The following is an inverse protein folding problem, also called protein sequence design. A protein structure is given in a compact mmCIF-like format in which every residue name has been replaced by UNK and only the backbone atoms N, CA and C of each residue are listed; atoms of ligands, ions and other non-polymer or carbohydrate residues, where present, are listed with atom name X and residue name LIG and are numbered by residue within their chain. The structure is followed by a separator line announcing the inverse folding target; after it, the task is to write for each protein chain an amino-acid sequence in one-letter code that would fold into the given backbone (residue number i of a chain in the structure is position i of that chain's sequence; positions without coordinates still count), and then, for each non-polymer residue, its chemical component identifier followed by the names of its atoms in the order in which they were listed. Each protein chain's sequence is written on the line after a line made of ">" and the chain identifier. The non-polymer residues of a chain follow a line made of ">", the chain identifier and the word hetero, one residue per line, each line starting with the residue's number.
data_IF_555549005672
#
_entry.id   IF_555549005672
#
_cell.length_a   1.000
_cell.length_b   1.000
_cell.length_c   1.000
_cell.angle_alpha   90.00
_cell.angle_beta   90.00
_cell.angle_gamma   90.00
#
_symmetry.space_group_name_H-M   'P 1'
#
loop_
_entity.id
_entity.type
_entity.pdbx_description
1 polymer ?
#
# COMPACT_ATOMS: atom_id res chain seq x y z
N UNK A 1 -3.04 -30.05 -17.62
CA UNK A 1 -3.69 -30.31 -18.05
C UNK A 1 -5.12 -30.61 -18.04
N UNK A 2 -5.96 -29.35 -18.22
CA UNK A 2 -7.11 -28.87 -17.29
C UNK A 2 -7.85 -29.02 -18.54
N UNK A 3 -7.81 -29.00 -19.59
CA UNK A 3 -8.63 -28.51 -20.83
C UNK A 3 -9.64 -28.81 -21.33
N UNK A 4 -9.71 -30.37 -21.37
CA UNK A 4 -10.59 -31.67 -21.52
C UNK A 4 -12.36 -30.99 -20.91
N UNK A 5 -12.35 -30.40 -19.58
CA UNK A 5 -13.66 -30.55 -18.91
C UNK A 5 -14.63 -29.42 -19.18
N UNK A 6 -14.24 -28.45 -20.43
CA UNK A 6 -15.19 -27.60 -20.26
C UNK A 6 -16.02 -27.89 -21.35
N UNK A 7 -17.77 -27.69 -20.75
CA UNK A 7 -18.66 -28.76 -21.62
C UNK A 7 -18.55 -27.85 -23.13
N UNK A 8 -18.51 -26.66 -23.23
CA UNK A 8 -18.53 -25.74 -24.32
C UNK A 8 -17.24 -26.20 -24.99
N UNK A 9 -16.12 -26.60 -24.61
CA UNK A 9 -15.01 -27.14 -25.84
C UNK A 9 -15.83 -28.88 -26.15
N UNK A 10 -16.55 -29.85 -25.85
CA UNK A 10 -17.11 -30.47 -26.24
C UNK A 10 -17.95 -30.27 -27.15
N UNK A 11 -19.43 -29.66 -26.84
CA UNK A 11 -20.12 -28.90 -27.61
C UNK A 11 -19.58 -28.82 -28.93
N UNK A 12 -18.53 -28.02 -29.15
CA UNK A 12 -18.34 -27.38 -29.76
C UNK A 12 -17.15 -28.46 -30.77
N UNK A 13 -16.82 -29.19 -30.03
CA UNK A 13 -16.20 -30.08 -31.04
C UNK A 13 -17.02 -31.18 -31.59
N UNK A 14 -18.18 -31.30 -30.61
CA UNK A 14 -19.47 -32.24 -31.22
C UNK A 14 -20.29 -31.71 -32.39
N UNK A 15 -20.53 -30.60 -32.78
CA UNK A 15 -20.83 -29.27 -33.78
C UNK A 15 -19.63 -29.86 -34.70
N UNK A 16 -18.36 -29.42 -34.97
CA UNK A 16 -17.63 -29.58 -36.06
C UNK A 16 -17.09 -31.34 -36.47
N UNK A 17 -17.39 -32.37 -35.86
CA UNK A 17 -17.29 -33.70 -35.92
C UNK A 17 -18.54 -34.08 -36.84
N UNK A 18 -19.70 -33.36 -36.35
CA UNK A 18 -20.80 -33.38 -37.16
C UNK A 18 -21.34 -32.76 -38.22
N UNK A 19 -20.64 -31.56 -38.45
CA UNK A 19 -20.56 -31.11 -39.58
C UNK A 19 -19.88 -31.81 -40.77
N UNK A 20 -18.30 -31.84 -40.27
CA UNK A 20 -17.67 -33.11 -41.03
C UNK A 20 -18.31 -33.87 -41.49
N UNK A 21 -18.95 -34.81 -40.78
CA UNK A 21 -19.52 -36.30 -41.01
C UNK A 21 -20.94 -36.09 -41.87
N UNK A 22 -21.58 -34.53 -41.91
CA UNK A 22 -22.39 -34.72 -43.04
C UNK A 22 -22.05 -34.40 -44.06
N UNK A 23 -20.66 -33.50 -44.16
CA UNK A 23 -20.33 -33.08 -45.01
C UNK A 23 -19.66 -34.28 -45.98
N UNK A 24 -18.63 -35.30 -45.42
CA UNK A 24 -18.19 -36.63 -45.73
C UNK A 24 -19.31 -37.50 -46.79
N UNK A 25 -20.80 -37.69 -45.84
CA UNK A 25 -21.86 -38.40 -46.20
C UNK A 25 -22.37 -38.11 -47.60
N UNK A 26 -22.48 -36.20 -47.96
CA UNK A 26 -22.87 -36.10 -49.51
C UNK A 26 -21.92 -35.81 -50.28
N UNK A 27 -20.47 -36.27 -49.78
CA UNK A 27 -19.52 -36.36 -50.83
C UNK A 27 -19.19 -37.64 -51.09
N UNK A 28 -20.38 -38.72 -50.28
CA UNK A 28 -20.00 -40.20 -51.22
C UNK A 28 -21.46 -40.25 -52.13
N UNK A 29 -21.93 -39.04 -52.40
CA UNK A 29 -22.86 -39.53 -53.37
C UNK A 29 -22.67 -39.04 -54.69
N UNK A 30 -22.16 -40.02 -55.52
CA UNK A 30 -21.98 -39.88 -57.16
C UNK A 30 -22.48 -38.58 -57.85
N UNK A 31 -23.66 -38.08 -57.48
CA UNK A 31 -24.25 -37.02 -58.34
C UNK A 31 -23.74 -35.80 -58.18
N UNK A 32 -22.53 -35.47 -57.22
CA UNK A 32 -21.59 -34.14 -56.98
C UNK A 32 -20.52 -33.82 -58.05
N UNK A 33 -20.44 -32.54 -58.24
CA UNK A 33 -19.84 -32.09 -59.90
C UNK A 33 -18.16 -31.68 -58.97
N UNK A 34 -17.29 -32.08 -59.32
CA UNK A 34 -15.90 -31.84 -58.56
C UNK A 34 -15.59 -30.29 -57.97
N UNK A 35 -16.41 -29.35 -58.64
CA UNK A 35 -16.11 -27.85 -58.52
C UNK A 35 -17.05 -27.91 -57.09
N UNK A 36 -18.03 -28.54 -56.81
CA UNK A 36 -18.57 -27.87 -55.50
C UNK A 36 -18.17 -28.51 -54.28
N UNK A 37 -17.77 -29.87 -54.65
CA UNK A 37 -16.68 -30.55 -53.36
C UNK A 37 -15.48 -29.43 -53.11
N UNK A 38 -14.68 -28.75 -53.93
CA UNK A 38 -13.76 -27.90 -53.72
C UNK A 38 -14.30 -26.47 -53.01
N UNK A 39 -15.45 -26.15 -52.80
CA UNK A 39 -16.35 -24.75 -52.48
C UNK A 39 -16.35 -25.02 -50.91
N UNK A 40 -16.99 -26.84 -50.63
CA UNK A 40 -17.56 -27.10 -49.41
C UNK A 40 -16.12 -27.21 -48.52
N UNK A 41 -15.16 -27.61 -49.61
CA UNK A 41 -13.63 -28.11 -48.58
C UNK A 41 -13.23 -26.82 -48.03
N UNK A 42 -13.36 -25.96 -48.73
CA UNK A 42 -12.37 -24.78 -48.30
C UNK A 42 -13.62 -24.35 -47.24
N UNK A 43 -14.36 -23.76 -47.50
CA UNK A 43 -15.53 -23.35 -46.22
C UNK A 43 -15.32 -23.78 -44.69
N UNK A 44 -15.45 -25.65 -44.91
CA UNK A 44 -15.52 -26.26 -43.86
C UNK A 44 -13.35 -25.86 -43.26
N UNK A 45 -12.90 -26.11 -43.85
CA UNK A 45 -11.19 -25.64 -43.27
C UNK A 45 -11.06 -24.40 -43.18
N UNK A 46 -11.74 -23.43 -43.77
CA UNK A 46 -11.44 -21.88 -43.15
C UNK A 46 -12.23 -21.86 -42.29
N UNK A 47 -13.95 -22.40 -41.66
CA UNK A 47 -14.04 -22.65 -40.71
C UNK A 47 -13.37 -22.91 -39.06
N UNK A 48 -13.05 -24.19 -39.52
CA UNK A 48 -11.96 -24.56 -38.72
C UNK A 48 -10.63 -24.02 -38.19
N UNK A 49 -10.18 -23.45 -38.79
CA UNK A 49 -9.07 -22.14 -38.75
C UNK A 49 -9.54 -20.77 -37.82
N UNK A 50 -10.92 -20.60 -38.35
CA UNK A 50 -11.34 -19.15 -37.75
C UNK A 50 -11.72 -19.40 -36.30
N UNK A 51 -12.53 -20.71 -35.87
CA UNK A 51 -12.21 -21.44 -34.60
C UNK A 51 -11.63 -21.71 -33.76
N UNK A 52 -10.23 -22.00 -34.42
CA UNK A 52 -8.81 -22.53 -33.69
C UNK A 52 -8.35 -20.96 -33.04
N UNK A 53 -8.25 -19.94 -34.78
CA UNK A 53 -7.76 -18.61 -33.81
C UNK A 53 -8.57 -18.21 -33.27
N UNK A 54 -9.80 -18.55 -32.99
CA UNK A 54 -10.69 -17.39 -31.89
C UNK A 54 -10.50 -17.96 -30.57
N UNK A 55 -10.47 -19.55 -30.36
CA UNK A 55 -10.15 -20.43 -28.89
C UNK A 55 -8.43 -19.74 -28.44
N UNK A 56 -7.85 -19.45 -29.35
CA UNK A 56 -6.23 -19.20 -29.01
C UNK A 56 -6.17 -17.71 -28.65
N UNK A 57 -7.37 -17.14 -28.85
CA UNK A 57 -7.39 -15.47 -28.34
C UNK A 57 -8.18 -15.34 -27.38
N UNK A 58 -9.18 -16.47 -27.14
CA UNK A 58 -10.02 -16.40 -25.57
C UNK A 58 -8.98 -17.32 -24.87
N UNK A 59 -8.05 -17.99 -25.01
CA UNK A 59 -7.49 -18.39 -24.34
C UNK A 59 -6.22 -17.58 -23.92
N UNK A 60 -5.76 -16.43 -24.73
CA UNK A 60 -4.49 -15.28 -24.52
C UNK A 60 -5.26 -14.21 -23.34
N UNK A 61 -6.42 -14.08 -23.67
CA UNK A 61 -7.28 -13.12 -22.93
C UNK A 61 -7.33 -13.49 -21.55
N UNK A 62 -7.70 -15.02 -21.50
CA UNK A 62 -8.12 -15.24 -19.79
C UNK A 62 -6.51 -15.59 -19.13
N UNK A 63 -5.35 -15.74 -19.89
CA UNK A 63 -3.89 -15.76 -19.37
C UNK A 63 -3.65 -14.45 -18.67
N UNK A 64 -4.03 -13.23 -19.44
CA UNK A 64 -3.70 -12.07 -19.25
C UNK A 64 -4.25 -11.68 -18.10
N UNK A 65 -5.82 -12.09 -18.11
CA UNK A 65 -6.41 -11.16 -16.68
C UNK A 65 -5.99 -11.55 -15.56
N UNK A 66 -5.78 -13.29 -15.61
CA UNK A 66 -4.98 -14.10 -14.51
C UNK A 66 -3.84 -13.26 -13.95
N UNK A 67 -2.54 -12.88 -15.27
CA UNK A 67 -1.47 -12.12 -15.20
C UNK A 67 -2.00 -10.89 -14.42
N UNK A 68 -2.83 -9.87 -14.54
CA UNK A 68 -3.16 -8.87 -14.30
C UNK A 68 -3.74 -9.05 -13.05
N UNK A 69 -4.25 -9.41 -12.62
CA UNK A 69 -5.37 -9.98 -11.03
C UNK A 69 -4.16 -10.37 -10.18
N UNK A 70 -3.23 -10.98 -10.47
CA UNK A 70 -2.15 -11.53 -9.26
C UNK A 70 -0.82 -10.61 -9.16
N UNK A 71 -0.49 -9.48 -10.25
CA UNK A 71 0.29 -8.76 -10.24
C UNK A 71 -0.52 -7.61 -9.09
N UNK A 72 -1.83 -7.11 -9.36
CA UNK A 72 -2.81 -6.42 -8.61
C UNK A 72 -2.57 -7.00 -7.71
N UNK A 73 -2.87 -8.15 -7.19
CA UNK A 73 -2.90 -8.47 -5.49
C UNK A 73 -1.58 -8.88 -4.84
N UNK A 74 -0.29 -8.73 -5.57
CA UNK A 74 0.82 -8.60 -5.09
C UNK A 74 1.40 -6.85 -4.62
N UNK A 75 0.68 -5.84 -5.93
CA UNK A 75 1.05 -4.78 -5.60
C UNK A 75 0.05 -4.28 -4.13
N UNK A 76 -1.19 -4.74 -4.28
CA UNK A 76 -1.79 -4.53 -2.75
C UNK A 76 -1.06 -5.09 -1.92
N UNK A 77 -0.96 -6.35 -1.57
CA UNK A 77 0.17 -6.86 -0.45
C UNK A 77 1.31 -5.98 -0.10
N UNK A 78 2.27 -5.58 -1.51
CA UNK A 78 3.46 -5.10 -1.01
C UNK A 78 3.04 -3.58 -0.53
N UNK A 79 2.21 -2.83 -0.97
CA UNK A 79 1.31 -1.46 -0.54
C UNK A 79 1.11 -1.63 1.48
N UNK A 80 0.08 -2.89 1.82
CA UNK A 80 -0.07 -2.67 2.84
C UNK A 80 1.26 -2.90 3.25
N UNK A 81 2.06 -4.61 3.68
CA UNK A 81 3.19 -4.62 3.69
C UNK A 81 3.96 -3.18 3.92
N UNK A 82 4.66 -2.41 2.97
CA UNK A 82 4.92 -0.90 3.17
C UNK A 82 4.39 -0.34 4.28
N UNK A 83 3.27 -0.12 4.24
CA UNK A 83 2.34 0.75 5.26
C UNK A 83 2.98 0.03 6.60
N UNK A 84 2.10 -1.39 6.69
CA UNK A 84 3.00 -1.58 8.66
C UNK A 84 4.42 -1.63 8.74
N UNK A 85 4.94 -1.78 7.49
CA UNK A 85 6.66 -1.58 7.79
C UNK A 85 7.01 -0.12 8.46
N UNK A 86 6.44 1.04 7.86
CA UNK A 86 6.42 2.24 8.06
C UNK A 86 5.53 2.70 9.33
N UNK A 87 4.85 1.95 9.93
CA UNK A 87 4.36 1.99 11.36
C UNK A 87 5.37 1.82 12.53
N UNK A 88 5.98 0.99 12.01
CA UNK A 88 6.46 -0.21 13.01
C UNK A 88 8.12 0.73 13.23
N UNK A 89 8.02 0.83 11.92
CA UNK A 89 9.46 2.44 12.03
C UNK A 89 9.33 3.21 12.88
N UNK A 90 7.98 4.16 12.99
CA UNK A 90 7.64 5.13 13.64
C UNK A 90 7.36 4.76 15.05
N UNK A 91 7.01 3.50 15.16
CA UNK A 91 7.13 3.17 17.17
C UNK A 91 8.15 2.85 17.06
N UNK A 92 9.18 1.80 16.91
CA UNK A 92 10.95 2.14 17.27
C UNK A 92 11.47 3.45 16.95
N UNK A 93 11.55 4.56 16.44
CA UNK A 93 11.82 6.15 16.45
C UNK A 93 11.15 6.51 17.28
N UNK A 94 9.70 6.53 17.78
CA UNK A 94 9.23 7.07 19.28
C UNK A 94 9.32 6.81 20.46
N UNK A 95 9.82 5.26 20.49
CA UNK A 95 10.64 4.41 21.99
C UNK A 95 11.92 5.21 22.27
N UNK A 96 12.26 5.26 20.70
CA UNK A 96 13.78 5.44 20.99
C UNK A 96 13.90 6.92 21.46
N UNK A 97 12.92 7.63 21.16
CA UNK A 97 13.00 8.85 21.10
C UNK A 97 12.92 8.90 22.62
N UNK A 98 11.52 9.01 23.42
CA UNK A 98 11.37 8.39 24.57
C UNK A 98 12.50 8.03 25.91
N UNK A 99 13.29 7.51 25.09
CA UNK A 99 14.42 6.60 26.13
C UNK A 99 15.36 7.24 25.58
N UNK A 100 15.74 8.30 25.02
CA UNK A 100 16.75 9.35 24.86
C UNK A 100 16.62 10.84 25.70
N UNK A 101 15.22 10.76 25.73
CA UNK A 101 14.80 12.08 26.59
C UNK A 101 14.63 11.56 28.20
N UNK A 102 15.20 10.41 28.92
CA UNK A 102 15.94 9.74 29.84
C UNK A 102 17.09 10.23 30.02
N UNK A 103 17.78 10.59 29.19
CA UNK A 103 19.65 10.67 29.15
C UNK A 103 20.18 11.57 30.04
N UNK A 104 21.60 11.53 30.71
CA UNK A 104 21.71 12.56 31.79
C UNK A 104 22.42 13.66 31.05
N UNK A 105 22.68 13.81 29.82
CA UNK A 105 23.06 15.01 28.68
C UNK A 105 22.04 15.96 28.30
N UNK A 106 21.82 16.96 28.40
CA UNK A 106 20.49 17.75 28.17
C UNK A 106 20.80 17.72 26.58
N UNK A 107 22.24 17.50 25.96
CA UNK A 107 21.94 17.52 24.37
C UNK A 107 21.05 16.31 23.95
N UNK A 108 21.30 15.32 24.44
CA UNK A 108 20.76 14.42 23.98
C UNK A 108 19.69 14.47 24.07
N UNK A 109 18.79 14.96 25.04
CA UNK A 109 17.35 14.85 25.87
C UNK A 109 16.86 16.00 24.61
N UNK A 110 17.55 17.31 24.35
CA UNK A 110 17.23 18.56 23.11
C UNK A 110 16.84 17.63 21.86
N UNK A 111 18.01 16.85 21.48
CA UNK A 111 17.76 15.79 20.09
C UNK A 111 16.83 15.18 20.49
N UNK A 112 16.70 14.34 21.00
CA UNK A 112 14.67 13.52 21.65
C UNK A 112 13.55 14.30 21.73
N UNK A 113 13.73 15.65 22.40
CA UNK A 113 12.23 16.76 21.61
C UNK A 113 12.17 17.13 20.45
N UNK A 114 13.15 17.00 19.63
CA UNK A 114 13.38 17.29 18.21
C UNK A 114 12.44 16.15 17.44
N UNK A 115 13.24 14.85 17.66
CA UNK A 115 12.81 13.86 17.21
C UNK A 115 11.36 13.58 17.41
N UNK A 116 11.17 13.37 18.41
CA UNK A 116 9.17 13.32 18.61
C UNK A 116 8.79 14.58 18.23
N UNK A 117 8.88 15.46 17.99
CA UNK A 117 8.01 16.96 17.09
C UNK A 117 8.23 16.85 16.12
N UNK A 118 9.02 16.10 15.12
CA UNK A 118 9.75 15.23 14.09
C UNK A 118 8.44 14.50 13.78
N UNK A 119 8.16 13.88 14.53
CA UNK A 119 7.31 12.72 14.57
C UNK A 119 5.86 13.00 14.35
N UNK A 120 5.58 13.76 15.67
CA UNK A 120 4.51 14.33 15.02
C UNK A 120 3.86 15.41 13.97
N UNK A 121 4.24 15.90 13.20
CA UNK A 121 4.92 16.94 12.24
C UNK A 121 4.42 15.85 11.26
N UNK A 122 4.91 14.63 11.26
CA UNK A 122 4.87 13.87 10.11
C UNK A 122 3.83 12.42 10.12
N UNK A 123 3.36 12.72 11.44
CA UNK A 123 2.43 11.65 11.55
C UNK A 123 1.41 11.93 12.40
N UNK A 124 0.11 12.27 11.67
CA UNK A 124 -1.05 12.89 12.88
C UNK A 124 -1.11 12.07 13.97
N UNK A 125 -1.43 11.08 13.81
CA UNK A 125 -1.85 9.71 15.08
C UNK A 125 -1.13 10.01 16.14
N UNK A 126 0.34 10.55 16.26
CA UNK A 126 1.57 10.43 17.19
C UNK A 126 1.53 11.95 17.93
N UNK A 127 0.48 12.64 17.07
CA UNK A 127 0.76 14.05 17.32
C UNK A 127 0.23 14.14 19.32
N UNK A 128 -0.91 13.28 19.94
CA UNK A 128 -1.49 13.64 21.08
C UNK A 128 -0.53 12.97 22.07
N UNK A 129 -0.09 11.90 21.42
CA UNK A 129 1.00 10.84 22.78
C UNK A 129 2.43 11.62 22.61
N UNK A 130 2.66 12.51 21.23
CA UNK A 130 4.41 13.24 21.96
C UNK A 130 3.60 14.20 22.65
N UNK A 131 2.46 15.22 22.61
CA UNK A 131 1.94 16.31 23.37
C UNK A 131 2.10 15.82 25.41
N UNK A 132 1.43 14.12 25.26
CA UNK A 132 1.16 14.33 26.58
C UNK A 132 2.99 13.43 26.86
N UNK A 133 3.64 13.22 25.82
CA UNK A 133 4.98 12.81 26.69
C UNK A 133 5.40 14.44 27.76
N UNK A 134 5.42 15.08 26.77
CA UNK A 134 6.29 16.61 26.58
C UNK A 134 5.53 17.05 27.73
N UNK A 135 4.72 16.96 28.18
CA UNK A 135 3.06 17.63 29.12
C UNK A 135 4.22 17.06 30.17
N UNK A 136 4.20 15.58 29.92
CA UNK A 136 4.63 14.57 31.32
C UNK A 136 5.77 15.31 31.81
N UNK A 137 6.84 15.49 31.28
CA UNK A 137 8.01 15.66 30.79
C UNK A 137 8.15 17.08 31.77
N UNK A 138 7.38 18.12 31.19
CA UNK A 138 7.47 19.74 31.88
C UNK A 138 6.51 19.73 32.73
N UNK A 139 6.12 18.91 33.49
CA UNK A 139 4.96 18.41 34.90
C UNK A 139 6.25 18.36 36.39
N UNK A 140 7.24 17.17 35.62
CA UNK A 140 8.22 17.50 36.60
C UNK A 140 8.63 18.52 37.38
N UNK A 141 8.57 18.18 38.73
CA UNK A 141 9.17 19.35 39.64
C UNK A 141 10.46 20.35 39.12
N UNK A 142 10.39 21.46 39.09
CA UNK A 142 11.49 22.10 38.78
C UNK A 142 11.88 23.37 39.80
N UNK A 143 12.91 23.87 40.39
CA UNK A 143 12.92 24.40 41.08
C UNK A 143 14.09 25.23 40.51
N UNK A 144 13.68 26.34 40.26
CA UNK A 144 14.53 27.49 39.34
C UNK A 144 14.24 28.73 40.36
N UNK A 145 15.21 28.97 40.90
CA UNK A 145 15.54 30.17 41.85
C UNK A 145 16.09 31.38 40.48
N UNK A 146 15.68 32.24 40.13
CA UNK A 146 15.92 33.98 39.35
C UNK A 146 16.96 34.21 40.51
N UNK A 147 18.70 34.10 39.89
CA UNK A 147 19.24 35.34 40.84
C UNK A 147 18.44 35.90 41.30
N UNK A 148 18.73 36.70 42.21
CA UNK A 148 18.16 38.13 42.56
C UNK A 148 19.23 39.19 42.80
N UNK A 149 20.43 38.48 43.12
CA UNK A 149 21.92 39.32 43.29
C UNK A 149 22.74 38.81 42.21
N UNK A 150 23.88 39.96 41.89
CA UNK A 150 24.62 39.56 40.76
C UNK A 150 25.60 38.64 41.24
N UNK A 151 25.66 38.35 42.76
CA UNK A 151 26.60 37.42 43.28
C UNK A 151 26.62 35.97 43.14
N UNK A 152 24.92 35.70 43.10
CA UNK A 152 24.96 34.55 42.97
C UNK A 152 24.98 33.69 41.78
N UNK A 153 26.28 32.56 41.62
CA UNK A 153 26.48 32.35 40.37
C UNK A 153 25.61 31.03 40.12
N UNK A 154 24.94 31.11 38.74
CA UNK A 154 24.45 30.06 38.77
C UNK A 154 24.73 28.60 38.32
N UNK A 155 23.62 27.84 39.16
CA UNK A 155 23.82 26.35 38.90
C UNK A 155 23.80 25.82 37.62
N UNK A 156 24.82 25.22 37.09
CA UNK A 156 25.15 25.11 35.86
C UNK A 156 24.20 23.95 35.28
N UNK A 157 23.50 22.98 35.86
CA UNK A 157 23.01 21.53 35.62
C UNK A 157 21.26 22.42 35.57
N UNK A 158 21.02 23.26 36.56
CA UNK A 158 20.14 24.39 36.45
C UNK A 158 19.21 24.81 35.04
N UNK A 159 20.93 25.61 34.53
CA UNK A 159 20.43 26.34 33.12
C UNK A 159 20.56 25.33 32.13
N UNK A 160 21.22 24.42 32.02
CA UNK A 160 21.32 23.40 31.49
C UNK A 160 19.80 22.45 30.58
N UNK A 161 18.90 22.14 32.16
CA UNK A 161 17.94 22.21 32.56
C UNK A 161 16.65 22.76 31.60
N UNK A 162 16.82 24.04 32.61
CA UNK A 162 15.87 25.19 31.88
C UNK A 162 15.79 25.35 30.26
N UNK A 163 17.09 25.26 29.70
CA UNK A 163 17.30 25.35 28.20
C UNK A 163 15.97 23.97 27.45
N UNK A 164 16.05 22.61 27.89
CA UNK A 164 15.63 21.67 27.76
C UNK A 164 14.21 21.91 27.45
N UNK A 165 13.67 22.52 28.92
CA UNK A 165 12.35 22.85 29.30
C UNK A 165 11.78 23.89 28.26
N UNK A 166 12.63 24.85 27.99
CA UNK A 166 12.38 25.99 26.77
C UNK A 166 11.86 25.27 25.77
N UNK A 167 12.95 24.05 25.27
CA UNK A 167 13.05 23.99 23.79
C UNK A 167 11.63 23.36 23.80
N UNK A 168 10.91 22.06 25.11
CA UNK A 168 9.93 21.22 24.93
C UNK A 168 8.90 22.32 25.14
N UNK A 169 8.34 23.42 25.77
CA UNK A 169 7.60 24.43 25.40
C UNK A 169 7.07 25.13 24.69
N UNK A 170 8.48 25.02 23.72
CA UNK A 170 8.49 26.31 22.30
C UNK A 170 7.70 25.17 21.47
N UNK A 171 8.18 23.72 20.84
CA UNK A 171 7.93 22.33 20.38
C UNK A 171 6.59 22.21 20.83
N UNK A 172 5.49 22.29 21.91
CA UNK A 172 4.11 22.27 22.67
C UNK A 172 3.72 23.07 21.82
N UNK A 173 3.86 24.21 21.61
CA UNK A 173 3.35 25.62 21.35
C UNK A 173 3.28 25.87 19.79
N UNK A 174 4.03 24.86 19.03
CA UNK A 174 4.24 25.32 17.39
C UNK A 174 3.68 23.77 16.98
N UNK A 175 3.51 23.03 17.90
CA UNK A 175 2.62 21.87 17.78
C UNK A 175 0.70 21.88 17.46
N UNK A 176 0.80 22.91 18.43
CA UNK A 176 -0.83 23.36 19.03
C UNK A 176 -1.13 24.14 17.82
N UNK A 177 -0.30 24.97 17.88
CA UNK A 177 -0.72 26.16 16.86
C UNK A 177 -0.81 25.47 15.08
N UNK A 178 0.20 24.33 15.41
CA UNK A 178 -0.29 23.70 13.60
C UNK A 178 -1.61 22.87 13.67
N UNK A 179 -1.97 21.96 14.86
CA UNK A 179 -3.29 21.76 15.10
C UNK A 179 -4.50 22.64 14.84
N UNK A 180 -4.30 23.85 15.34
CA UNK A 180 -5.53 24.40 15.31
C UNK A 180 -5.79 25.16 13.71
N UNK A 181 -4.92 25.29 13.02
CA UNK A 181 -4.14 25.87 12.21
C UNK A 181 -4.65 24.81 10.44
N UNK A 182 -5.41 23.67 11.35
CA UNK A 182 -5.53 21.97 9.94
C UNK A 182 -7.13 22.22 10.36
N UNK A 183 -7.97 23.05 8.90
CA UNK A 183 -9.09 22.89 9.11
C UNK A 183 -9.79 21.50 9.18
N UNK A 184 -10.56 21.19 10.56
CA UNK A 184 -11.14 19.87 11.16
C UNK A 184 -11.60 19.20 9.36
N UNK A 185 -11.63 18.49 9.25
CA UNK A 185 -12.21 17.96 8.21
C UNK A 185 -13.45 16.90 8.84
N UNK A 186 -14.60 17.78 9.09
CA UNK A 186 -15.68 17.06 9.27
C UNK A 186 -16.55 16.20 8.15
N UNK A 187 -15.71 14.81 8.98
CA UNK A 187 -16.53 13.43 8.08
C UNK A 187 -17.62 13.76 8.56
N UNK A 188 -18.76 13.76 7.78
CA UNK A 188 -20.06 14.16 7.72
C UNK A 188 -20.08 12.27 7.25
N UNK A 189 -20.62 11.62 8.54
CA UNK A 189 -21.82 10.84 8.42
C UNK A 189 -23.41 10.95 7.73
#
# INVERSE_FOLDING_TARGET
>A
MKLWRSPLAWTFLASVVLLLGVGGWLLADPATSRSDALKTGGLAGGAIVALYALWLNDRRRRVEERRQDIERQRHELEAQRAEQDRERVADERFAKAVELLGHAADQVRVGALHALAGLARSRPGYTQTVLDVLCSYLRRPFDYTRPTSSDEDPDPERERELTVRLTAQRLVSDLLRRATTTPRRTTST
#
